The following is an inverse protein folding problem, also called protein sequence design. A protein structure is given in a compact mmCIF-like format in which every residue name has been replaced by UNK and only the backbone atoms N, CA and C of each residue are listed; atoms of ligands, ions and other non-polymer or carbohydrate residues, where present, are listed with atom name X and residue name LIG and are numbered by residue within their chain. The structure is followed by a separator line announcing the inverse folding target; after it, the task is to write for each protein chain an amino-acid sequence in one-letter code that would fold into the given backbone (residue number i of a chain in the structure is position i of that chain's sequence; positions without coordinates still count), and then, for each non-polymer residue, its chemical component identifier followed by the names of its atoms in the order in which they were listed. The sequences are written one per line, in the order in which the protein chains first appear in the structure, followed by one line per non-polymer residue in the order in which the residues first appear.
data_IF_911237664601
#
_entry.id   IF_911237664601
#
_cell.length_a   1.000
_cell.length_b   1.000
_cell.length_c   1.000
_cell.angle_alpha   90.00
_cell.angle_beta   90.00
_cell.angle_gamma   90.00
#
_symmetry.space_group_name_H-M   'P 1'
#
loop_
_entity.id
_entity.type
_entity.pdbx_description
1 polymer ?
#
# COMPACT_ATOMS: atom_id res chain seq x y z
N UNK A 1 15.39 26.87 0.45
CA UNK A 1 16.88 26.16 0.93
C UNK A 1 16.31 25.18 1.96
N UNK A 2 17.04 24.20 2.03
CA UNK A 2 17.54 22.82 1.92
C UNK A 2 18.00 22.45 3.80
N UNK A 3 16.86 22.60 4.31
CA UNK A 3 17.13 22.23 6.03
C UNK A 3 17.50 21.14 6.85
N UNK A 4 16.88 19.83 5.74
CA UNK A 4 16.52 18.68 6.29
C UNK A 4 17.70 18.02 5.99
N UNK A 5 18.88 18.27 5.24
CA UNK A 5 19.62 17.51 4.66
C UNK A 5 20.83 16.42 5.66
N UNK A 6 20.99 16.88 7.05
CA UNK A 6 21.61 16.28 7.64
C UNK A 6 20.62 14.69 8.41
N UNK A 7 19.73 15.30 8.79
CA UNK A 7 18.47 14.13 9.83
C UNK A 7 17.05 14.62 9.07
N UNK A 8 16.78 14.12 7.91
CA UNK A 8 15.79 14.72 7.01
C UNK A 8 14.74 13.23 7.62
N UNK A 9 14.94 12.24 8.02
CA UNK A 9 14.10 11.58 8.85
C UNK A 9 13.25 12.37 9.89
N UNK A 10 14.32 12.50 10.75
CA UNK A 10 14.08 13.22 12.28
C UNK A 10 12.94 14.12 12.16
N UNK A 11 13.67 15.01 11.08
CA UNK A 11 12.50 16.54 11.30
C UNK A 11 11.45 17.04 10.17
N UNK A 12 11.22 15.59 9.83
CA UNK A 12 9.71 14.89 8.75
C UNK A 12 9.26 14.94 9.59
N UNK A 13 9.42 13.87 11.07
CA UNK A 13 8.64 13.41 12.31
C UNK A 13 8.35 13.99 13.18
N UNK A 14 9.35 15.49 14.02
CA UNK A 14 9.64 16.53 14.11
C UNK A 14 8.87 18.08 13.89
N UNK A 15 8.37 18.15 14.10
CA UNK A 15 8.03 19.44 13.03
C UNK A 15 8.48 20.73 14.38
N UNK A 16 8.71 20.69 15.67
CA UNK A 16 9.01 20.84 16.39
C UNK A 16 10.96 21.14 16.56
N UNK A 17 11.22 20.32 16.21
CA UNK A 17 12.63 20.69 16.20
C UNK A 17 12.57 21.12 14.67
N UNK A 18 12.09 20.63 13.23
CA UNK A 18 12.43 21.53 12.46
C UNK A 18 11.67 22.62 12.67
N UNK A 19 11.00 23.32 12.89
CA UNK A 19 10.70 24.99 13.11
C UNK A 19 11.79 25.45 14.11
N UNK A 20 12.41 24.57 15.50
CA UNK A 20 13.67 25.71 15.77
C UNK A 20 14.69 25.50 15.21
N UNK A 21 15.01 24.66 14.07
CA UNK A 21 16.17 24.93 13.23
C UNK A 21 15.60 26.15 12.36
N UNK A 22 14.77 26.07 11.84
CA UNK A 22 14.41 26.67 10.41
C UNK A 22 14.61 28.79 11.35
N UNK A 23 13.78 28.12 12.69
CA UNK A 23 14.16 29.77 13.70
C UNK A 23 15.42 30.30 13.78
N UNK A 24 16.29 29.45 13.54
CA UNK A 24 17.47 29.37 14.21
C UNK A 24 18.39 30.27 12.68
N UNK A 25 18.27 29.56 11.70
CA UNK A 25 18.34 30.31 10.58
C UNK A 25 18.24 31.67 10.51
N UNK A 26 16.79 31.65 10.38
CA UNK A 26 15.69 32.86 10.00
C UNK A 26 16.89 34.19 10.67
N UNK A 27 17.80 34.13 11.63
CA UNK A 27 17.90 35.01 12.63
C UNK A 27 19.59 35.35 12.07
N UNK A 28 20.47 33.96 12.18
CA UNK A 28 21.79 34.18 11.31
C UNK A 28 21.53 34.82 10.14
N UNK A 29 20.46 34.17 9.15
CA UNK A 29 20.77 35.06 7.67
C UNK A 29 20.52 36.77 8.14
N UNK A 30 19.31 37.00 8.96
CA UNK A 30 19.30 38.42 9.18
C UNK A 30 20.19 38.90 9.56
N UNK A 31 21.41 38.02 10.89
CA UNK A 31 22.20 39.63 11.22
C UNK A 31 23.73 39.18 10.15
N UNK A 32 23.50 38.13 9.38
CA UNK A 32 24.44 38.26 8.13
C UNK A 32 23.95 39.28 7.38
N UNK A 33 22.54 40.14 6.84
CA UNK A 33 22.41 41.14 5.71
C UNK A 33 21.22 40.34 5.10
N UNK A 34 21.47 38.58 4.74
CA UNK A 34 20.78 38.30 3.96
C UNK A 34 19.48 38.33 3.79
N UNK A 35 18.29 38.54 4.83
CA UNK A 35 17.26 38.99 5.26
C UNK A 35 17.17 40.17 5.97
N UNK A 36 15.91 41.02 5.46
CA UNK A 36 15.44 41.76 6.37
C UNK A 36 15.34 41.54 7.62
N UNK A 37 15.44 42.83 8.54
CA UNK A 37 14.49 42.33 10.02
C UNK A 37 13.15 42.01 10.17
N UNK A 38 12.44 42.80 9.29
CA UNK A 38 11.00 42.92 9.10
C UNK A 38 11.01 41.42 8.57
N UNK A 39 11.20 40.48 7.85
CA UNK A 39 11.35 39.33 7.04
C UNK A 39 11.45 38.20 8.55
N UNK A 40 12.80 38.30 8.78
CA UNK A 40 12.59 37.78 10.01
C UNK A 40 11.81 37.30 11.14
N UNK A 41 11.42 38.75 11.67
CA UNK A 41 9.75 38.76 12.36
C UNK A 41 9.12 38.42 11.97
N UNK A 42 8.45 38.11 10.66
CA UNK A 42 7.27 37.74 10.12
C UNK A 42 7.62 36.30 10.47
N UNK A 43 8.72 35.44 9.79
CA UNK A 43 9.12 34.11 9.69
C UNK A 43 9.36 34.11 11.00
N UNK A 44 9.63 34.53 12.46
CA UNK A 44 9.57 34.06 13.62
C UNK A 44 8.32 33.44 14.62
N UNK A 45 7.01 34.60 13.55
CA UNK A 45 6.00 34.58 14.07
C UNK A 45 5.12 33.50 13.76
N UNK A 46 5.55 32.99 11.95
CA UNK A 46 4.80 32.25 11.37
C UNK A 46 5.21 30.62 11.74
N UNK A 47 4.50 29.63 12.71
CA UNK A 47 4.93 28.25 13.06
C UNK A 47 4.79 27.14 11.68
N UNK A 48 6.21 26.76 11.76
CA UNK A 48 5.76 25.35 10.58
C UNK A 48 4.70 24.95 10.94
N UNK A 49 3.48 24.49 9.58
CA UNK A 49 2.85 23.42 9.80
C UNK A 49 3.23 22.22 8.17
N UNK A 50 2.85 21.08 8.83
CA UNK A 50 2.46 20.06 7.77
C UNK A 50 1.52 20.48 6.66
N UNK A 51 2.12 20.50 5.21
CA UNK A 51 0.88 20.26 4.51
C UNK A 51 0.08 19.43 4.09
N UNK A 52 -1.32 19.37 4.29
CA UNK A 52 -1.64 17.92 4.28
C UNK A 52 -1.75 17.53 2.94
N UNK A 53 -1.52 16.04 2.89
CA UNK A 53 -1.13 15.39 1.82
C UNK A 53 -2.30 15.89 0.93
N UNK A 54 -2.20 16.12 -0.09
CA UNK A 54 -3.21 16.37 -1.32
C UNK A 54 -2.78 15.31 -2.01
N UNK A 55 -1.98 14.22 -2.29
CA UNK A 55 -2.00 12.74 -2.51
C UNK A 55 -3.12 12.35 -2.38
N UNK A 56 -4.50 11.67 -3.28
CA UNK A 56 -4.94 11.00 -3.16
C UNK A 56 -5.05 9.83 -2.03
N UNK A 57 -5.60 9.67 -1.06
CA UNK A 57 -5.76 8.98 0.01
C UNK A 57 -5.56 7.71 -0.78
N UNK A 58 -4.56 7.34 -0.22
CA UNK A 58 -3.66 5.57 -0.81
C UNK A 58 -5.11 5.07 -0.20
N UNK A 59 -5.59 4.46 -1.32
CA UNK A 59 -7.20 3.56 -1.51
C UNK A 59 -6.39 2.15 -0.36
N UNK A 60 -7.08 2.41 0.89
CA UNK A 60 -6.80 0.97 1.96
C UNK A 60 -6.68 -0.26 1.24
N UNK A 61 -6.01 -0.19 0.90
CA UNK A 61 -4.47 -1.32 0.28
C UNK A 61 -5.12 -2.63 1.27
N UNK A 62 -5.89 -3.49 0.75
CA UNK A 62 -6.29 -4.86 1.28
C UNK A 62 -5.20 -5.66 1.43
N UNK A 63 -5.26 -6.72 2.20
CA UNK A 63 -4.19 -7.43 2.46
C UNK A 63 -3.88 -8.64 0.93
N UNK A 64 -4.85 -8.63 0.25
CA UNK A 64 -4.92 -9.60 -0.77
C UNK A 64 -4.09 -8.29 -2.08
N UNK A 65 -4.73 -7.13 -2.05
CA UNK A 65 -3.84 -6.34 -3.08
C UNK A 65 -2.45 -6.24 -2.94
N UNK A 66 -2.39 -6.76 -1.38
CA UNK A 66 -0.43 -6.26 -1.33
C UNK A 66 -0.02 -7.57 -1.32
N UNK A 67 -0.41 -9.13 -1.43
CA UNK A 67 -0.40 -10.58 -1.85
C UNK A 67 0.03 -10.61 -3.06
N UNK A 68 -0.42 -9.95 -4.13
CA UNK A 68 -1.11 -10.02 -5.29
C UNK A 68 0.25 -9.33 -6.27
N UNK A 69 0.49 -7.88 -5.86
CA UNK A 69 1.03 -6.99 -5.86
C UNK A 69 2.76 -7.58 -5.93
N UNK A 70 2.51 -8.09 -4.47
CA UNK A 70 4.04 -8.61 -4.54
C UNK A 70 4.44 -9.40 -5.00
N UNK A 71 3.40 -10.67 -5.14
CA UNK A 71 3.77 -12.11 -6.43
C UNK A 71 4.22 -11.24 -7.38
N UNK A 72 3.07 -10.29 -8.79
CA UNK A 72 3.81 -9.99 -9.20
C UNK A 72 4.86 -9.04 -9.55
N UNK A 73 5.24 -8.55 -8.24
CA UNK A 73 6.71 -7.53 -8.23
C UNK A 73 7.38 -8.48 -8.60
N UNK A 74 7.71 -9.70 -7.49
CA UNK A 74 8.38 -10.80 -7.40
C UNK A 74 8.98 -11.10 -9.20
N UNK A 75 8.00 -11.84 -9.43
CA UNK A 75 8.11 -12.41 -10.69
C UNK A 75 8.64 -11.74 -11.62
N UNK A 76 7.91 -10.15 -12.11
CA UNK A 76 8.97 -9.25 -12.56
C UNK A 76 10.44 -8.92 -12.56
N UNK A 77 10.48 -8.86 -11.21
CA UNK A 77 12.16 -9.18 -10.87
C UNK A 77 12.89 -10.16 -11.42
N UNK A 78 12.08 -11.74 -11.53
CA UNK A 78 12.83 -12.47 -11.81
C UNK A 78 12.97 -12.11 -13.82
N UNK A 79 12.13 -11.59 -14.12
CA UNK A 79 11.60 -11.80 -15.98
C UNK A 79 12.83 -10.67 -16.34
N UNK A 80 12.97 -9.10 -15.36
CA UNK A 80 13.98 -8.31 -15.97
C UNK A 80 15.03 -8.81 -15.29
N UNK A 81 15.83 -9.72 -14.84
CA UNK A 81 17.09 -10.42 -13.98
C UNK A 81 17.27 -9.15 -13.66
N UNK A 82 16.52 -8.43 -12.58
CA UNK A 82 17.40 -7.20 -11.56
C UNK A 82 17.32 -7.66 -10.54
N UNK A 83 18.26 -7.19 -9.57
CA UNK A 83 18.91 -7.80 -8.07
C UNK A 83 17.77 -7.81 -7.23
N UNK A 84 17.49 -6.53 -7.10
CA UNK A 84 16.48 -6.17 -5.78
C UNK A 84 14.91 -6.05 -6.04
N UNK A 85 14.05 -6.05 -5.54
CA UNK A 85 12.90 -5.41 -5.67
C UNK A 85 12.87 -3.43 -5.63
N UNK A 86 13.83 -2.94 -5.11
CA UNK A 86 14.32 -1.66 -4.91
C UNK A 86 15.16 -0.82 -6.06
N UNK A 87 16.02 -2.18 -7.06
CA UNK A 87 15.81 -1.78 -8.25
C UNK A 87 14.93 -1.64 -9.50
N UNK A 88 13.47 -2.52 -9.29
CA UNK A 88 12.63 -3.09 -9.70
C UNK A 88 11.74 -1.76 -10.11
N UNK A 89 11.46 -1.02 -8.57
CA UNK A 89 10.98 0.03 -8.34
C UNK A 89 11.40 1.22 -9.46
N UNK A 90 12.70 1.56 -9.43
CA UNK A 90 13.36 2.36 -10.18
C UNK A 90 13.26 2.59 -11.65
N UNK A 91 12.84 1.35 -12.06
CA UNK A 91 12.89 1.04 -13.55
C UNK A 91 11.29 1.90 -14.02
N UNK A 92 10.85 2.41 -12.98
CA UNK A 92 9.15 3.06 -13.94
C UNK A 92 8.46 1.97 -14.65
N UNK A 93 8.39 0.91 -14.42
CA UNK A 93 7.66 -0.29 -15.01
C UNK A 93 6.25 -0.11 -14.90
N UNK A 94 5.90 0.01 -16.21
CA UNK A 94 4.63 -0.35 -16.04
C UNK A 94 3.86 -1.42 -16.58
N UNK A 95 3.11 -2.04 -16.37
CA UNK A 95 2.44 -3.83 -16.80
C UNK A 95 0.94 -3.93 -16.51
N UNK A 96 -0.03 -4.48 -17.49
CA UNK A 96 -0.90 -5.11 -17.30
C UNK A 96 -1.06 -6.84 -16.96
N UNK A 97 -1.96 -7.27 -16.00
CA UNK A 97 -2.16 -8.54 -15.33
C UNK A 97 -3.60 -8.73 -15.88
N UNK A 98 -3.54 -9.94 -16.21
CA UNK A 98 -4.70 -10.88 -16.01
C UNK A 98 -5.97 -10.78 -14.44
N UNK A 99 -5.22 -10.06 -13.63
CA UNK A 99 -5.10 -10.42 -12.12
C UNK A 99 -6.81 -9.44 -11.81
N UNK A 100 -8.21 -10.11 -11.95
CA UNK A 100 -9.04 -9.36 -11.05
C UNK A 100 -9.52 -8.81 -9.89
N UNK A 101 -8.77 -8.05 -9.27
CA UNK A 101 -9.22 -7.41 -8.00
C UNK A 101 -10.42 -7.60 -7.35
N UNK A 102 -11.42 -7.08 -7.71
CA UNK A 102 -12.56 -7.38 -7.58
C UNK A 102 -13.52 -8.82 -7.06
N UNK A 103 -12.48 -9.57 -8.15
CA UNK A 103 -12.98 -10.87 -8.22
C UNK A 103 -12.55 -11.67 -7.36
N UNK A 104 -11.14 -11.46 -7.01
CA UNK A 104 -9.84 -11.82 -5.79
C UNK A 104 -11.19 -11.72 -4.36
N UNK A 105 -11.25 -10.45 -4.05
CA UNK A 105 -11.65 -9.68 -3.53
C UNK A 105 -13.33 -10.62 -3.20
N UNK A 106 -13.84 -11.11 -3.75
CA UNK A 106 -15.55 -11.71 -3.32
C UNK A 106 -15.26 -13.26 -3.35
N UNK A 107 -14.08 -14.13 -4.18
CA UNK A 107 -13.85 -15.27 -3.68
C UNK A 107 -13.34 -15.18 -2.27
N UNK A 108 -12.05 -14.15 -1.96
CA UNK A 108 -11.60 -14.01 -0.76
C UNK A 108 -12.90 -14.38 0.62
N UNK A 109 -14.07 -13.50 0.34
CA UNK A 109 -15.00 -13.46 1.33
C UNK A 109 -15.64 -14.53 1.42
N UNK A 110 -16.06 -14.86 0.06
CA UNK A 110 -17.05 -16.49 -0.15
C UNK A 110 -16.28 -17.40 0.59
N UNK A 111 -14.89 -17.86 0.23
CA UNK A 111 -13.77 -18.74 1.08
C UNK A 111 -13.77 -18.80 2.48
N UNK A 112 -14.01 -17.29 3.26
CA UNK A 112 -14.10 -17.16 4.88
C UNK A 112 -15.80 -17.44 4.96
N UNK A 113 -16.74 -16.86 4.33
CA UNK A 113 -18.14 -17.19 4.57
C UNK A 113 -18.41 -19.03 4.65
N UNK A 114 -17.04 -19.91 4.14
CA UNK A 114 -17.85 -21.19 4.27
C UNK A 114 -17.06 -21.96 5.33
N UNK A 115 -16.37 -21.24 6.12
CA UNK A 115 -15.98 -21.37 7.74
C UNK A 115 -17.22 -21.23 8.34
N UNK A 116 -18.23 -20.39 8.07
CA UNK A 116 -20.05 -20.38 9.10
C UNK A 116 -20.59 -21.49 8.36
N UNK A 117 -21.12 -22.45 9.76
CA UNK A 117 -22.45 -23.64 9.72
C UNK A 117 -23.58 -22.75 8.69
N UNK A 118 -23.96 -21.69 9.73
CA UNK A 118 -24.80 -20.97 9.06
C UNK A 118 -25.10 -20.69 7.85
N UNK A 119 -23.86 -19.85 7.30
CA UNK A 119 -23.86 -19.68 5.84
C UNK A 119 -23.83 -21.09 5.15
N UNK A 120 -23.30 -22.31 5.20
CA UNK A 120 -23.48 -23.54 4.42
C UNK A 120 -24.66 -23.78 4.43
N UNK A 121 -25.50 -24.20 5.57
CA UNK A 121 -26.50 -24.29 5.97
C UNK A 121 -28.06 -23.60 4.68
N UNK A 122 -27.80 -22.12 5.11
CA UNK A 122 -28.60 -21.19 3.85
C UNK A 122 -28.08 -21.61 2.20
N UNK A 123 -27.09 -21.75 2.07
CA UNK A 123 -26.59 -21.83 0.54
C UNK A 123 -26.63 -23.38 0.22
N UNK A 124 -26.92 -24.41 0.67
CA UNK A 124 -27.56 -25.98 1.19
C UNK A 124 -26.58 -26.44 0.38
N UNK A 125 -24.91 -26.11 1.14
CA UNK A 125 -23.86 -26.59 1.10
C UNK A 125 -23.82 -27.98 2.19
N UNK A 126 -24.98 -27.95 2.90
CA UNK A 126 -25.09 -28.74 3.86
C UNK A 126 -25.52 -30.34 3.39
N UNK A 127 -25.17 -30.84 2.45
CA UNK A 127 -25.87 -31.93 1.78
C UNK A 127 -24.70 -33.00 2.15
N UNK A 128 -25.05 -34.28 1.84
CA UNK A 128 -24.58 -35.78 1.81
C UNK A 128 -23.18 -35.67 0.85
N UNK A 129 -22.12 -35.76 1.16
CA UNK A 129 -20.94 -36.02 0.60
C UNK A 129 -20.40 -34.21 0.03
N UNK A 130 -20.42 -33.29 0.62
CA UNK A 130 -20.51 -31.89 0.96
C UNK A 130 -19.89 -31.22 2.11
N UNK A 131 -20.83 -30.35 2.59
CA UNK A 131 -19.94 -29.53 4.03
C UNK A 131 -21.00 -30.42 5.33
N UNK A 132 -21.46 -31.71 5.12
CA UNK A 132 -22.93 -32.06 6.00
C UNK A 132 -22.00 -32.46 7.33
N UNK A 133 -20.88 -32.80 7.37
CA UNK A 133 -20.27 -33.50 8.64
C UNK A 133 -18.74 -32.53 9.13
N UNK A 134 -18.56 -32.43 9.95
CA UNK A 134 -17.86 -31.89 10.69
C UNK A 134 -17.49 -30.44 11.03
N UNK A 135 -16.70 -29.83 11.64
CA UNK A 135 -16.83 -28.28 11.89
C UNK A 135 -16.08 -27.66 10.47
N UNK A 136 -17.05 -26.99 9.55
CA UNK A 136 -16.35 -26.25 8.75
C UNK A 136 -15.08 -25.38 8.62
N UNK A 137 -15.23 -24.63 10.40
CA UNK A 137 -13.91 -23.64 10.49
C UNK A 137 -13.03 -24.25 10.54
N UNK A 138 -12.57 -25.72 10.25
CA UNK A 138 -11.60 -26.37 10.60
C UNK A 138 -10.96 -26.84 9.06
N UNK A 139 -11.56 -26.66 8.04
CA UNK A 139 -11.59 -27.26 6.90
C UNK A 139 -10.82 -26.01 6.25
N UNK A 140 -9.48 -26.34 5.21
CA UNK A 140 -9.00 -25.29 4.47
C UNK A 140 -9.17 -25.42 3.35
N UNK A 141 -10.30 -24.09 2.55
CA UNK A 141 -10.83 -23.97 1.33
C UNK A 141 -10.12 -23.06 0.64
N UNK A 142 -9.82 -23.86 -0.47
CA UNK A 142 -9.22 -23.68 -1.90
C UNK A 142 -10.00 -23.31 -3.10
N UNK A 143 -9.76 -22.74 -4.37
CA UNK A 143 -10.39 -22.42 -5.19
C UNK A 143 -9.40 -22.20 -6.58
N UNK A 144 -9.67 -22.99 -7.42
CA UNK A 144 -9.44 -23.12 -8.81
C UNK A 144 -10.02 -22.36 -10.01
N UNK A 145 -9.81 -21.62 -10.55
CA UNK A 145 -10.56 -20.83 -11.69
C UNK A 145 -10.00 -21.02 -12.88
N UNK A 146 -10.75 -21.64 -14.40
CA UNK A 146 -10.32 -21.01 -15.41
C UNK A 146 -11.64 -20.77 -16.32
N UNK A 147 -10.76 -20.06 -17.19
CA UNK A 147 -11.69 -19.32 -18.03
C UNK A 147 -11.37 -20.55 -19.50
N UNK A 148 -12.57 -20.67 -20.12
CA UNK A 148 -12.65 -21.12 -21.68
C UNK A 148 -12.21 -20.17 -22.97
N UNK A 149 -11.31 -20.52 -23.17
CA UNK A 149 -10.68 -19.54 -24.63
C UNK A 149 -10.95 -20.54 -25.76
N UNK A 150 -11.35 -19.82 -26.87
CA UNK A 150 -10.54 -21.10 -28.48
C UNK A 150 -9.34 -21.66 -28.56
N UNK A 151 -8.34 -21.06 -27.01
CA UNK A 151 -6.88 -21.45 -27.50
C UNK A 151 -7.07 -22.75 -26.42
N UNK A 152 -8.05 -22.92 -25.62
CA UNK A 152 -7.78 -23.45 -24.16
C UNK A 152 -8.67 -23.35 -23.11
N UNK A 153 -8.25 -24.18 -21.97
CA UNK A 153 -8.45 -23.48 -20.57
C UNK A 153 -7.44 -23.05 -20.11
N UNK A 154 -7.83 -21.76 -19.47
CA UNK A 154 -6.99 -20.48 -19.25
C UNK A 154 -6.90 -20.51 -17.83
N UNK A 155 -6.00 -20.99 -16.74
CA UNK A 155 -5.96 -20.16 -15.66
C UNK A 155 -6.23 -19.22 -15.02
N UNK A 156 -6.93 -18.86 -14.08
CA UNK A 156 -7.49 -17.22 -13.47
C UNK A 156 -6.53 -17.80 -12.40
N UNK A 157 -5.74 -16.62 -11.95
CA UNK A 157 -5.49 -16.11 -10.80
C UNK A 157 -5.73 -15.27 -10.51
#
# INVERSE_FOLDING_TARGET
MLLALRRPAYYLQDIHALNEKTNLYLRLLSDAGVLSQALRDIGLHTPLVYTPSTKPSIRQVTEADLKATHFIRTQLQQLLKVPSLYDLDHLDVSMHTTLDQALQAKIGTLLQQLADSTFIEQTGLAKPHLLSHGNPANIIYTMTMYERTSAGNLLRV
#
